data_IF_257391530624
#
_entry.id   IF_257391530624
#
_cell.length_a   1.000
_cell.length_b   1.000
_cell.length_c   1.000
_cell.angle_alpha   90.00
_cell.angle_beta   90.00
_cell.angle_gamma   90.00
#
_symmetry.space_group_name_H-M   'P 1'
#
loop_
_entity.id
_entity.type
_entity.pdbx_description
1 polymer ?
#
# COMPACT_ATOMS: atom_id res chain seq x y z
N UNK A 1 -50.07 1.15 -14.79
CA UNK A 1 -49.26 0.25 -14.53
C UNK A 1 -47.98 0.58 -14.21
N UNK A 2 -47.83 1.63 -15.04
CA UNK A 2 -46.47 1.65 -14.77
C UNK A 2 -45.85 2.39 -13.15
N UNK A 3 -46.65 3.30 -12.68
CA UNK A 3 -46.38 3.94 -12.12
C UNK A 3 -46.20 2.98 -10.92
N UNK A 4 -47.14 1.68 -10.49
CA UNK A 4 -46.57 0.66 -9.45
C UNK A 4 -45.50 -0.01 -9.36
N UNK A 5 -44.74 -0.68 -10.79
CA UNK A 5 -43.82 -1.09 -10.70
C UNK A 5 -42.26 0.19 -9.81
N UNK A 6 -42.24 1.09 -10.31
CA UNK A 6 -41.45 1.96 -9.89
C UNK A 6 -41.48 2.59 -8.63
N UNK A 7 -43.13 2.64 -7.80
CA UNK A 7 -42.90 2.88 -6.95
C UNK A 7 -42.45 1.53 -5.84
N UNK A 8 -42.64 0.14 -6.63
CA UNK A 8 -42.12 -1.24 -6.07
C UNK A 8 -40.75 -1.07 -6.09
N UNK A 9 -40.16 -0.97 -7.35
CA UNK A 9 -38.41 -0.76 -7.02
C UNK A 9 -37.99 -0.20 -6.26
N UNK A 10 -38.44 1.22 -5.80
CA UNK A 10 -38.09 2.40 -5.09
C UNK A 10 -38.43 1.49 -3.70
N UNK A 11 -39.04 1.24 -3.36
CA UNK A 11 -39.52 0.32 -1.98
C UNK A 11 -38.70 -0.68 -1.30
N UNK A 12 -38.31 -1.67 -2.82
CA UNK A 12 -37.40 -2.84 -2.50
C UNK A 12 -36.24 -2.33 -2.18
N UNK A 13 -35.59 -1.22 -2.94
CA UNK A 13 -33.93 -1.04 -3.13
C UNK A 13 -34.29 -0.01 -2.02
N UNK A 14 -35.22 0.43 -1.06
CA UNK A 14 -34.55 1.18 0.63
C UNK A 14 -35.57 0.47 1.65
N UNK A 15 -36.28 -0.97 1.44
CA UNK A 15 -36.73 -1.22 2.52
C UNK A 15 -36.28 -3.07 2.28
N UNK A 16 -36.25 -3.53 1.01
CA UNK A 16 -35.94 -4.84 0.86
C UNK A 16 -37.36 -5.45 0.82
N UNK A 17 -38.44 -5.11 0.98
CA UNK A 17 -39.86 -5.71 1.15
C UNK A 17 -41.26 -4.57 0.27
N UNK A 18 -41.96 -5.35 0.64
CA UNK A 18 -43.75 -4.27 -0.30
C UNK A 18 -44.48 -4.52 0.86
N UNK A 19 -44.24 -5.66 1.94
CA UNK A 19 -45.56 -5.55 3.10
C UNK A 19 -45.09 -4.30 3.89
N UNK A 20 -45.94 -4.14 4.98
CA UNK A 20 -46.61 -2.94 6.23
C UNK A 20 -45.34 -3.31 6.90
N UNK A 21 -45.46 -4.50 7.76
CA UNK A 21 -44.66 -5.38 8.80
C UNK A 21 -43.10 -5.30 8.40
N UNK A 22 -42.73 -6.07 7.34
CA UNK A 22 -41.45 -5.66 7.08
C UNK A 22 -40.50 -4.68 6.44
N UNK A 23 -41.10 -3.20 6.06
CA UNK A 23 -40.87 -1.99 5.93
C UNK A 23 -40.54 -1.57 7.50
N UNK A 24 -41.79 -1.72 8.49
CA UNK A 24 -41.28 -1.51 9.60
C UNK A 24 -39.99 -1.64 10.30
N UNK A 25 -39.84 -3.16 10.15
CA UNK A 25 -38.99 -3.32 10.87
C UNK A 25 -37.39 -3.14 9.79
N UNK A 26 -37.41 -3.09 9.08
CA UNK A 26 -36.07 -2.22 7.91
C UNK A 26 -35.79 -1.21 8.48
N UNK A 27 -37.36 -0.31 9.20
CA UNK A 27 -37.19 0.65 9.19
C UNK A 27 -36.27 0.83 10.89
N UNK A 28 -36.88 -0.02 11.97
CA UNK A 28 -36.23 -0.23 13.09
C UNK A 28 -34.90 -0.78 13.02
N UNK A 29 -34.52 -1.45 11.95
CA UNK A 29 -32.46 -2.26 11.60
C UNK A 29 -31.86 -1.09 10.81
N UNK A 30 -32.70 -0.10 10.45
CA UNK A 30 -32.08 1.23 10.05
C UNK A 30 -31.44 2.55 11.20
N UNK A 31 -32.52 2.40 12.24
CA UNK A 31 -32.42 3.21 13.55
C UNK A 31 -31.46 2.36 14.70
N UNK A 32 -31.47 1.68 14.61
CA UNK A 32 -30.56 0.36 15.04
C UNK A 32 -28.72 0.67 14.97
N UNK A 33 -29.16 0.63 13.36
CA UNK A 33 -27.23 1.08 12.80
C UNK A 33 -27.25 2.11 12.92
N UNK A 34 -28.33 3.45 12.62
CA UNK A 34 -27.79 4.89 12.95
C UNK A 34 -27.26 5.26 14.32
N UNK A 35 -27.73 4.40 15.55
CA UNK A 35 -27.09 4.50 16.60
C UNK A 35 -25.73 3.94 16.99
N UNK A 36 -25.78 2.67 16.19
CA UNK A 36 -24.76 2.01 16.28
C UNK A 36 -23.19 2.68 15.88
N UNK A 37 -23.49 3.26 14.50
CA UNK A 37 -22.75 3.94 13.77
C UNK A 37 -22.31 5.11 14.53
N UNK A 38 -23.13 5.65 15.31
CA UNK A 38 -22.49 7.10 16.58
C UNK A 38 -21.52 6.12 17.12
N UNK A 39 -21.96 5.27 17.91
CA UNK A 39 -20.80 4.85 18.93
C UNK A 39 -19.88 4.48 18.22
N UNK A 40 -19.74 3.59 17.22
CA UNK A 40 -18.59 3.89 15.98
C UNK A 40 -17.86 4.75 15.80
N UNK A 41 -18.01 6.05 15.89
CA UNK A 41 -18.02 7.03 15.66
C UNK A 41 -18.57 7.24 14.16
N UNK A 42 -18.95 7.11 13.51
CA UNK A 42 -19.60 7.15 11.66
C UNK A 42 -20.35 7.83 12.32
N UNK A 43 -20.82 9.15 10.91
CA UNK A 43 -21.74 9.64 10.76
C UNK A 43 -23.11 8.52 10.54
N UNK A 44 -23.97 8.67 10.98
CA UNK A 44 -25.15 8.15 11.36
C UNK A 44 -26.02 7.75 10.32
N UNK A 45 -26.85 8.71 9.48
CA UNK A 45 -27.37 8.52 8.19
C UNK A 45 -26.64 7.70 7.26
N UNK A 46 -25.31 7.31 7.22
CA UNK A 46 -25.21 6.00 6.37
C UNK A 46 -26.12 4.61 6.71
N UNK A 47 -26.44 4.91 7.97
CA UNK A 47 -27.44 3.64 7.99
C UNK A 47 -28.47 3.60 7.06
N UNK A 48 -28.91 4.88 5.83
CA UNK A 48 -30.18 5.00 5.76
C UNK A 48 -29.82 4.89 3.79
N UNK A 49 -28.54 4.22 3.68
CA UNK A 49 -28.17 4.54 2.50
C UNK A 49 -27.93 2.60 2.18
N UNK A 50 -28.89 2.25 1.58
CA UNK A 50 -28.98 0.44 0.76
C UNK A 50 -28.14 -0.59 1.30
N UNK A 51 -27.02 0.40 0.07
CA UNK A 51 -26.07 -0.23 -0.36
C UNK A 51 -24.38 -0.10 0.77
N UNK A 52 -24.06 1.25 1.19
CA UNK A 52 -22.75 1.56 1.99
C UNK A 52 -23.12 1.36 3.35
N UNK A 53 -24.40 0.99 3.89
CA UNK A 53 -24.87 0.61 5.10
C UNK A 53 -23.63 -0.50 5.58
N UNK A 54 -23.92 -1.86 4.87
CA UNK A 54 -22.97 -2.94 4.69
C UNK A 54 -21.37 -2.53 4.82
N UNK A 55 -21.21 -1.81 3.87
CA UNK A 55 -19.53 -1.23 3.99
C UNK A 55 -19.36 -0.83 5.47
N UNK A 56 -20.17 0.43 6.25
CA UNK A 56 -20.26 0.71 7.05
C UNK A 56 -19.88 0.26 7.93
N UNK A 57 -21.02 -0.80 8.13
CA UNK A 57 -21.38 -1.79 9.47
C UNK A 57 -19.39 -2.56 9.76
N UNK A 58 -19.20 -3.09 8.37
CA UNK A 58 -17.34 -3.75 8.24
C UNK A 58 -16.84 -3.02 8.77
N UNK A 59 -16.77 -1.56 8.86
CA UNK A 59 -15.48 -0.84 8.99
C UNK A 59 -15.48 -0.82 10.94
N UNK A 60 -16.70 -0.91 11.21
CA UNK A 60 -17.13 -0.90 12.72
C UNK A 60 -16.69 -2.29 13.37
N UNK A 61 -16.32 -3.74 12.72
CA UNK A 61 -16.39 -4.64 12.70
C UNK A 61 -14.45 -4.69 12.77
N UNK A 62 -13.70 -3.83 12.19
CA UNK A 62 -12.38 -4.24 11.47
C UNK A 62 -12.30 -5.14 10.62
N UNK A 63 -13.26 -5.15 9.64
CA UNK A 63 -13.54 -6.16 8.52
C UNK A 63 -13.87 -5.67 7.27
N UNK A 64 -13.17 -4.66 6.76
CA UNK A 64 -12.95 -3.84 5.52
C UNK A 64 -12.98 -4.55 4.17
N UNK A 65 -12.37 -5.66 4.03
CA UNK A 65 -12.49 -6.36 2.85
C UNK A 65 -13.52 -7.26 2.57
N UNK A 66 -14.31 -7.85 3.75
CA UNK A 66 -15.50 -8.39 3.65
C UNK A 66 -16.28 -7.84 4.02
N UNK A 67 -16.32 -6.53 4.07
CA UNK A 67 -17.00 -5.30 3.88
C UNK A 67 -17.82 -5.25 2.36
N UNK A 68 -16.24 -4.95 1.31
CA UNK A 68 -16.54 -4.35 0.17
C UNK A 68 -17.17 -5.65 -0.62
N UNK A 69 -16.90 -7.22 -0.24
CA UNK A 69 -17.57 -8.05 -0.56
C UNK A 69 -19.12 -7.95 -0.59
N UNK A 70 -19.07 -8.16 0.69
CA UNK A 70 -20.75 -8.28 1.28
C UNK A 70 -21.49 -7.16 0.37
N UNK A 71 -20.50 -5.93 0.56
CA UNK A 71 -21.50 -4.56 -0.33
C UNK A 71 -22.00 -4.85 -1.77
N UNK A 72 -20.47 -5.29 -2.52
CA UNK A 72 -21.11 -5.40 -4.28
C UNK A 72 -21.59 -6.72 -4.33
N UNK A 73 -21.80 -7.36 -3.97
CA UNK A 73 -22.43 -8.70 -3.73
C UNK A 73 -24.47 -8.65 -3.36
N UNK A 74 -24.48 -8.06 -2.36
CA UNK A 74 -25.43 -7.20 -1.96
C UNK A 74 -26.14 -6.52 -3.20
N UNK A 75 -25.28 -5.28 -4.15
CA UNK A 75 -25.34 -4.50 -4.88
C UNK A 75 -25.71 -5.53 -6.56
N UNK A 76 -25.24 -6.77 -6.64
CA UNK A 76 -25.22 -7.88 -7.67
C UNK A 76 -26.46 -8.27 -7.44
N UNK A 77 -27.08 -8.35 -5.90
CA UNK A 77 -28.16 -9.20 -5.74
C UNK A 77 -29.71 -8.03 -6.43
N UNK A 78 -28.87 -6.77 -5.75
CA UNK A 78 -30.06 -5.72 -6.62
C UNK A 78 -30.51 -5.36 -7.55
N UNK A 79 -29.29 -5.39 -8.16
CA UNK A 79 -29.63 -4.98 -9.29
C UNK A 79 -30.01 -6.22 -10.52
N UNK A 80 -29.79 -7.29 -10.00
CA UNK A 80 -30.40 -8.47 -10.82
C UNK A 80 -31.92 -8.70 -10.37
N UNK A 81 -32.38 -8.65 -9.49
CA UNK A 81 -33.70 -8.21 -8.69
C UNK A 81 -34.62 -7.11 -9.30
N UNK A 82 -33.80 -6.10 -9.72
CA UNK A 82 -34.33 -4.81 -10.36
C UNK A 82 -34.86 -5.01 -11.91
N UNK A 83 -33.57 -6.00 -12.71
CA UNK A 83 -33.73 -6.33 -13.71
C UNK A 83 -35.02 -7.65 -14.04
N UNK A 84 -35.00 -8.68 -13.29
CA UNK A 84 -36.11 -9.31 -12.81
C UNK A 84 -37.31 -8.93 -12.85
N UNK A 85 -37.53 -7.52 -12.08
CA UNK A 85 -38.87 -6.88 -12.44
C UNK A 85 -39.67 -6.59 -13.45
N UNK A 86 -38.95 -5.92 -14.27
CA UNK A 86 -39.30 -6.22 -15.86
C UNK A 86 -39.42 -7.30 -16.87
N UNK A 87 -38.53 -8.65 -16.40
CA UNK A 87 -38.77 -9.27 -17.22
C UNK A 87 -40.23 -10.21 -16.93
N UNK A 88 -40.99 -10.93 -18.20
CA UNK A 88 -42.36 -11.85 -17.91
C UNK A 88 -41.72 -12.72 -16.76
N UNK A 89 -42.71 -13.29 -15.82
CA UNK A 89 -42.40 -14.38 -15.13
C UNK A 89 -42.28 -15.35 -15.60
N UNK A 90 -41.48 -16.46 -15.99
CA UNK A 90 -41.53 -17.89 -16.41
C UNK A 90 -40.56 -17.67 -17.46
N UNK A 91 -40.40 -16.95 -18.22
CA UNK A 91 -39.20 -16.90 -19.19
C UNK A 91 -37.81 -17.15 -18.83
N UNK A 92 -36.88 -17.53 -20.00
CA UNK A 92 -35.43 -18.52 -19.79
C UNK A 92 -34.44 -16.85 -19.12
N UNK A 93 -35.39 -16.11 -19.23
CA UNK A 93 -34.48 -14.79 -18.97
C UNK A 93 -34.12 -14.37 -17.16
N UNK A 94 -35.70 -14.56 -16.89
CA UNK A 94 -36.16 -14.60 -15.51
C UNK A 94 -35.68 -15.82 -14.57
N UNK A 95 -35.85 -17.06 -15.32
CA UNK A 95 -35.03 -18.22 -14.55
C UNK A 95 -33.39 -18.13 -14.62
N UNK A 96 -33.16 -17.20 -15.34
CA UNK A 96 -31.39 -16.91 -15.16
C UNK A 96 -31.29 -15.97 -14.24
N UNK A 97 -32.01 -14.71 -14.25
CA UNK A 97 -32.10 -13.70 -13.05
C UNK A 97 -31.88 -14.54 -11.70
N UNK A 98 -32.92 -15.44 -11.19
CA UNK A 98 -33.25 -16.25 -10.12
C UNK A 98 -32.24 -17.17 -9.83
N UNK A 99 -31.79 -17.71 -10.71
CA UNK A 99 -30.41 -18.55 -10.16
C UNK A 99 -29.00 -17.71 -9.86
N UNK A 100 -29.18 -16.82 -10.49
CA UNK A 100 -28.05 -16.00 -10.03
C UNK A 100 -28.10 -15.48 -8.62
N UNK A 101 -29.64 -14.78 -8.36
CA UNK A 101 -29.65 -14.61 -7.09
C UNK A 101 -29.33 -15.40 -5.88
N UNK A 102 -30.03 -16.38 -6.26
CA UNK A 102 -29.65 -17.86 -5.05
C UNK A 102 -28.12 -18.83 -5.13
N UNK A 103 -27.67 -18.38 -6.66
CA UNK A 103 -25.94 -19.00 -6.40
C UNK A 103 -25.08 -17.38 -5.84
N UNK A 104 -25.56 -16.28 -5.29
CA UNK A 104 -25.06 -15.67 -4.51
C UNK A 104 -25.03 -15.51 -2.99
N UNK A 105 -26.56 -16.35 -2.65
CA UNK A 105 -26.17 -16.41 -1.36
C UNK A 105 -25.59 -17.15 -0.47
N UNK A 106 -25.09 -17.91 -0.76
CA UNK A 106 -23.84 -18.93 0.29
C UNK A 106 -22.67 -17.42 0.14
N UNK A 107 -22.03 -17.09 -0.43
CA UNK A 107 -21.04 -16.42 -0.29
C UNK A 107 -21.28 -14.89 0.48
N UNK A 108 -22.60 -14.53 0.14
CA UNK A 108 -23.02 -13.39 1.56
C UNK A 108 -23.24 -13.85 2.78
N UNK A 109 -23.46 -14.74 2.79
CA UNK A 109 -24.00 -15.72 4.25
C UNK A 109 -22.48 -15.88 4.68
N UNK A 110 -21.44 -16.47 4.01
CA UNK A 110 -20.40 -16.59 4.69
C UNK A 110 -19.57 -15.71 4.90
N UNK A 111 -19.49 -14.37 3.71
CA UNK A 111 -19.03 -13.38 4.27
C UNK A 111 -19.60 -11.87 5.52
N UNK A 112 -20.69 -12.23 5.65
CA UNK A 112 -21.81 -11.66 6.57
C UNK A 112 -21.72 -12.02 7.68
N UNK A 113 -21.08 -13.62 7.93
CA UNK A 113 -20.59 -14.23 8.84
C UNK A 113 -19.45 -13.64 9.38
N UNK A 114 -17.81 -13.39 8.56
CA UNK A 114 -17.07 -13.13 9.28
C UNK A 114 -17.24 -11.83 9.89
N UNK A 115 -17.83 -10.59 8.87
CA UNK A 115 -18.42 -9.43 9.35
C UNK A 115 -18.66 -9.25 10.76
N UNK A 116 -19.66 -10.05 10.56
CA UNK A 116 -20.09 -9.84 12.28
C UNK A 116 -19.85 -10.83 13.63
N UNK A 117 -18.78 -11.68 12.59
CA UNK A 117 -18.40 -12.15 13.73
C UNK A 117 -16.92 -11.32 14.10
N UNK A 118 -16.24 -10.45 13.41
CA UNK A 118 -15.58 -9.00 13.64
C UNK A 118 -16.32 -8.17 14.52
N UNK A 119 -17.48 -7.97 14.18
CA UNK A 119 -18.39 -7.24 14.92
C UNK A 119 -18.39 -7.27 16.70
N UNK A 120 -18.84 -8.57 17.43
CA UNK A 120 -19.04 -9.59 18.21
C UNK A 120 -17.51 -9.47 18.56
N UNK A 121 -16.02 -9.29 18.26
CA UNK A 121 -14.97 -9.45 18.88
C UNK A 121 -14.63 -7.78 19.17
N UNK A 122 -15.00 -6.60 18.02
CA UNK A 122 -15.02 -5.56 18.64
C UNK A 122 -15.61 -4.73 20.06
N UNK A 123 -16.83 -5.49 20.07
CA UNK A 123 -18.06 -5.24 21.07
C UNK A 123 -17.77 -6.29 22.50
N UNK A 124 -16.44 -7.07 22.00
CA UNK A 124 -16.65 -7.93 23.13
C UNK A 124 -17.44 -8.94 23.45
N UNK A 125 -18.34 -9.65 22.24
CA UNK A 125 -19.70 -10.30 22.76
C UNK A 125 -19.02 -11.90 22.08
N UNK A 126 -19.70 -12.75 22.95
CA UNK A 126 -19.73 -14.21 22.74
C UNK A 126 -20.16 -14.42 21.32
N UNK A 127 -19.68 -15.70 20.63
CA UNK A 127 -20.17 -15.86 19.23
C UNK A 127 -21.51 -16.08 18.29
N UNK A 128 -21.98 -16.44 20.31
CA UNK A 128 -23.45 -17.01 19.37
C UNK A 128 -24.44 -15.57 19.26
N UNK A 129 -23.75 -14.82 19.06
CA UNK A 129 -24.08 -13.29 18.55
C UNK A 129 -24.15 -13.12 17.43
N UNK A 130 -23.07 -13.81 16.63
CA UNK A 130 -23.51 -13.49 14.93
C UNK A 130 -24.72 -14.28 14.48
N UNK A 131 -25.27 -15.11 15.11
CA UNK A 131 -26.62 -15.83 14.85
C UNK A 131 -27.38 -14.59 14.43
N UNK A 132 -27.83 -14.03 15.98
CA UNK A 132 -28.58 -12.63 15.78
C UNK A 132 -28.29 -11.70 14.74
N UNK A 133 -27.50 -11.52 14.50
CA UNK A 133 -26.81 -10.52 13.50
C UNK A 133 -27.12 -10.92 11.90
N UNK A 134 -27.03 -12.29 11.80
CA UNK A 134 -27.29 -12.77 10.44
C UNK A 134 -28.62 -12.51 10.40
N UNK A 135 -30.18 -12.91 11.05
CA UNK A 135 -31.13 -12.62 10.82
C UNK A 135 -31.63 -11.28 11.55
N UNK A 136 -30.80 -10.36 11.14
CA UNK A 136 -31.01 -8.88 11.76
C UNK A 136 -32.22 -8.22 11.19
N UNK A 137 -31.95 -8.17 9.80
CA UNK A 137 -32.62 -7.64 8.74
C UNK A 137 -33.99 -8.10 9.09
N UNK A 138 -34.27 -9.42 9.54
CA UNK A 138 -35.97 -10.25 9.57
C UNK A 138 -36.40 -9.70 11.12
N UNK A 139 -35.15 -9.69 12.23
CA UNK A 139 -35.28 -9.58 12.97
C UNK A 139 -34.52 -8.43 13.76
N UNK A 140 -34.61 -6.90 13.89
CA UNK A 140 -33.82 -6.34 14.36
C UNK A 140 -33.35 -5.79 15.69
N UNK A 141 -33.31 -6.87 16.35
CA UNK A 141 -32.97 -6.82 18.18
C UNK A 141 -31.51 -6.92 18.27
N UNK A 142 -30.76 -7.66 17.76
CA UNK A 142 -29.18 -6.67 17.38
C UNK A 142 -28.86 -5.52 17.04
N UNK A 143 -29.08 -4.79 15.90
CA UNK A 143 -28.71 -3.34 15.99
C UNK A 143 -29.35 -2.64 16.92
N UNK A 144 -30.51 -2.59 17.39
CA UNK A 144 -31.03 -1.99 18.26
C UNK A 144 -30.66 -1.84 19.89
N UNK A 145 -30.35 -3.17 20.17
CA UNK A 145 -29.57 -3.35 21.49
C UNK A 145 -28.00 -2.89 21.24
N UNK A 146 -28.09 -3.04 20.26
CA UNK A 146 -26.25 -2.59 20.70
C UNK A 146 -26.04 -1.22 20.14
N UNK A 147 -26.97 -0.51 19.51
CA UNK A 147 -27.04 0.88 18.79
C UNK A 147 -27.38 1.37 20.44
N UNK A 148 -28.64 1.10 21.49
CA UNK A 148 -28.82 2.09 21.93
C UNK A 148 -28.76 1.93 23.84
N UNK A 149 -28.08 0.54 23.67
CA UNK A 149 -27.92 -0.03 25.08
C UNK A 149 -26.55 0.60 25.87
N UNK A 150 -26.25 1.49 26.81
CA UNK A 150 -24.77 2.11 27.18
C UNK A 150 -23.97 0.78 27.24
N UNK A 151 -24.66 -1.01 28.01
CA UNK A 151 -23.19 -1.75 28.12
C UNK A 151 -22.57 -2.35 26.57
N UNK A 152 -23.27 -2.15 25.41
CA UNK A 152 -22.87 -2.28 24.33
C UNK A 152 -21.97 -0.74 24.04
N UNK A 153 -20.75 -0.51 23.99
CA UNK A 153 -19.07 0.37 23.88
C UNK A 153 -18.20 -0.98 22.93
N UNK A 154 -17.65 -0.14 21.85
CA UNK A 154 -16.91 -0.83 20.79
C UNK A 154 -15.03 -0.68 21.49
N UNK A 155 -14.20 -1.57 21.49
CA UNK A 155 -13.14 -1.47 22.26
C UNK A 155 -12.10 -0.42 21.21
N UNK A 156 -13.00 -0.31 19.94
CA UNK A 156 -12.43 1.27 18.88
C UNK A 156 -13.28 2.32 18.47
N UNK A 157 -12.95 3.29 18.13
CA UNK A 157 -13.58 4.27 17.53
C UNK A 157 -13.70 3.81 16.11
N UNK A 158 -14.59 3.41 14.88
CA UNK A 158 -14.25 3.54 13.87
C UNK A 158 -14.55 5.00 13.19
N UNK A 159 -14.25 6.09 13.93
CA UNK A 159 -13.99 6.90 13.65
C UNK A 159 -12.79 6.98 12.55
N UNK A 160 -12.87 8.28 11.58
CA UNK A 160 -11.64 8.05 10.53
C UNK A 160 -10.58 8.28 11.58
N UNK A 161 -10.31 7.31 12.10
CA UNK A 161 -8.89 7.56 13.31
C UNK A 161 -8.26 8.92 13.47
N UNK A 162 -8.53 9.68 13.88
CA UNK A 162 -7.88 10.97 14.74
C UNK A 162 -7.07 11.04 13.36
N UNK A 163 -6.98 12.73 13.34
CA UNK A 163 -6.39 13.93 12.83
C UNK A 163 -5.37 13.94 13.94
N UNK A 164 -4.93 12.71 15.50
CA UNK A 164 -4.25 13.46 16.35
C UNK A 164 -2.59 12.80 16.19
N UNK A 165 -2.79 11.75 15.24
CA UNK A 165 -1.34 11.75 14.60
C UNK A 165 -1.16 12.99 13.37
N UNK A 166 -2.25 13.25 12.82
CA UNK A 166 -1.60 14.48 11.80
C UNK A 166 -1.15 15.57 12.69
N UNK A 167 -1.82 15.67 13.87
CA UNK A 167 -1.64 16.84 14.73
C UNK A 167 0.18 16.92 15.23
N UNK A 168 0.35 15.68 15.68
CA UNK A 168 1.78 15.33 15.74
C UNK A 168 3.00 15.66 14.52
N UNK A 169 2.14 14.92 13.06
CA UNK A 169 2.69 15.28 11.94
C UNK A 169 2.65 16.57 10.92
N UNK A 170 1.69 17.13 12.03
CA UNK A 170 1.12 18.37 11.09
C UNK A 170 2.41 19.41 11.37
N UNK A 171 2.81 19.98 9.55
CA UNK A 171 3.65 21.25 9.90
C UNK A 171 5.07 21.40 9.73
N UNK A 172 5.33 19.90 9.72
CA UNK A 172 7.19 19.82 9.97
C UNK A 172 7.75 18.95 8.64
N UNK A 173 8.54 19.60 8.21
CA UNK A 173 8.96 19.42 6.81
C UNK A 173 11.05 19.44 7.55
N UNK A 174 11.42 18.14 6.94
CA UNK A 174 13.44 18.47 6.84
C UNK A 174 13.72 19.42 6.14
N UNK A 175 14.70 19.98 6.68
CA UNK A 175 15.24 20.95 6.07
C UNK A 175 15.91 20.25 5.39
N UNK A 176 15.67 21.24 3.87
CA UNK A 176 15.90 21.00 2.89
C UNK A 176 17.48 21.13 2.54
N UNK A 177 18.24 20.13 2.26
CA UNK A 177 19.57 19.86 2.29
C UNK A 177 20.34 20.71 0.62
N UNK A 178 21.08 21.59 0.73
CA UNK A 178 22.00 22.13 -0.37
C UNK A 178 22.64 20.64 -1.00
N UNK A 179 23.02 19.96 -0.55
CA UNK A 179 23.74 18.54 -0.78
C UNK A 179 23.15 17.39 -0.33
N UNK A 180 21.84 16.30 -0.97
CA UNK A 180 21.53 15.31 -0.80
C UNK A 180 19.88 15.59 -0.93
N UNK A 181 19.71 14.02 -0.42
CA UNK A 181 18.49 13.84 -1.40
C UNK A 181 17.75 14.24 0.23
N UNK A 182 15.83 15.45 0.22
CA UNK A 182 15.30 15.96 0.86
C UNK A 182 13.64 14.70 0.19
N UNK A 183 13.20 14.45 0.87
CA UNK A 183 11.92 13.88 0.79
C UNK A 183 10.63 14.61 1.68
N UNK A 184 9.95 15.38 1.57
CA UNK A 184 8.82 15.95 1.89
C UNK A 184 7.15 15.69 1.70
N UNK A 185 7.17 14.38 1.83
CA UNK A 185 5.73 14.05 1.06
C UNK A 185 4.79 14.15 2.21
N UNK A 186 3.61 14.70 1.54
CA UNK A 186 2.52 15.25 2.70
C UNK A 186 1.39 14.11 2.59
N UNK A 187 1.01 13.66 1.15
CA UNK A 187 0.13 12.99 0.80
C UNK A 187 0.48 12.03 -0.73
N UNK A 188 0.14 10.88 -0.56
CA UNK A 188 -0.34 9.85 -1.87
C UNK A 188 -1.61 9.74 -1.77
N UNK A 189 -2.75 9.67 -2.85
CA UNK A 189 -3.66 8.93 -2.56
C UNK A 189 -3.93 8.38 -3.53
N UNK A 190 -4.92 7.60 -4.34
CA UNK A 190 -5.46 6.36 -5.12
C UNK A 190 -6.97 6.83 -4.81
N UNK A 191 -7.86 6.46 -6.25
CA UNK A 191 -9.20 6.76 -5.95
C UNK A 191 -9.28 4.74 -5.48
N UNK A 192 -10.48 4.81 -4.95
CA UNK A 192 -11.19 2.92 -5.10
C UNK A 192 -12.17 3.44 -4.57
N UNK A 193 -13.33 2.79 -5.56
CA UNK A 193 -14.37 2.79 -5.61
C UNK A 193 -15.33 3.95 -4.34
N UNK A 194 -15.22 5.19 -4.92
CA UNK A 194 -16.18 6.68 -4.64
C UNK A 194 -15.11 6.93 -2.95
N UNK A 195 -14.03 6.18 -3.09
CA UNK A 195 -13.28 7.08 -1.73
C UNK A 195 -11.86 7.18 -1.87
N UNK A 196 -11.60 8.07 -1.29
CA UNK A 196 -10.21 8.90 -1.71
C UNK A 196 -9.41 8.08 -0.55
N UNK A 197 -8.46 7.14 -1.03
CA UNK A 197 -7.35 6.67 -0.26
C UNK A 197 -6.71 6.79 -0.20
N UNK A 198 -5.39 6.87 1.10
CA UNK A 198 -4.05 7.59 1.44
C UNK A 198 -3.18 5.94 1.20
N UNK A 199 -2.20 6.47 0.20
CA UNK A 199 -1.40 5.38 0.01
C UNK A 199 -0.47 5.42 0.44
N UNK A 200 0.44 6.14 1.20
CA UNK A 200 1.05 7.25 2.06
C UNK A 200 1.04 8.46 2.45
N UNK A 201 1.28 8.82 3.54
CA UNK A 201 1.16 10.39 4.31
C UNK A 201 2.23 10.73 5.45
N UNK A 202 2.49 11.73 5.05
CA UNK A 202 3.53 12.82 6.18
C UNK A 202 4.76 11.96 6.47
N UNK A 203 5.44 11.85 5.25
CA UNK A 203 7.07 10.91 5.07
C UNK A 203 7.55 12.28 5.25
N UNK A 204 8.73 12.76 6.10
CA UNK A 204 9.37 13.61 6.17
C UNK A 204 10.93 13.34 6.37
N UNK A 205 11.95 13.55 5.12
CA UNK A 205 13.39 12.82 5.68
C UNK A 205 14.35 13.28 4.61
N UNK A 206 15.55 13.40 5.32
CA UNK A 206 16.86 14.01 4.51
C UNK A 206 18.14 12.90 4.41
N UNK A 207 18.36 12.46 3.28
CA UNK A 207 19.81 11.23 2.96
C UNK A 207 20.82 12.40 2.85
N UNK A 208 22.03 12.20 3.48
CA UNK A 208 23.02 12.73 3.21
C UNK A 208 23.65 11.95 1.58
N UNK A 209 24.18 13.10 0.89
CA UNK A 209 25.23 12.34 -0.23
C UNK A 209 26.68 11.27 0.59
N UNK A 210 26.86 10.16 -0.29
CA UNK A 210 27.20 8.97 0.10
C UNK A 210 26.97 8.00 1.34
N UNK A 211 25.29 8.56 1.21
CA UNK A 211 24.66 7.23 2.56
C UNK A 211 24.22 6.14 1.57
N UNK A 212 24.23 4.70 2.26
CA UNK A 212 23.37 3.24 1.77
C UNK A 212 22.22 3.73 2.71
N UNK A 213 21.07 3.70 2.11
CA UNK A 213 19.91 3.30 3.25
C UNK A 213 18.97 2.32 2.60
N UNK A 214 18.96 1.43 3.95
CA UNK A 214 18.20 0.39 3.67
C UNK A 214 16.31 0.64 4.09
N UNK A 215 15.72 0.51 2.92
CA UNK A 215 14.20 0.45 2.48
C UNK A 215 13.58 -0.99 3.36
N UNK A 216 13.27 -0.79 4.39
CA UNK A 216 12.21 -1.51 5.32
C UNK A 216 10.69 -1.36 5.30
N UNK A 217 10.24 -2.20 5.33
CA UNK A 217 8.43 -2.64 5.70
C UNK A 217 7.64 -3.61 5.33
N UNK A 218 6.35 -3.47 5.66
CA UNK A 218 5.78 -5.02 5.44
C UNK A 218 5.41 -5.42 3.84
N UNK A 219 4.97 -6.16 3.72
CA UNK A 219 4.35 -6.04 1.94
C UNK A 219 2.80 -5.42 2.14
N UNK A 220 2.74 -4.28 1.03
CA UNK A 220 2.04 -3.16 0.48
C UNK A 220 2.34 -1.84 1.98
N UNK A 221 3.39 -1.78 2.59
CA UNK A 221 3.59 -0.75 3.49
C UNK A 221 3.88 0.71 3.19
N UNK A 222 3.80 0.30 1.23
CA UNK A 222 3.94 1.58 0.48
C UNK A 222 5.36 1.48 -0.25
N UNK A 223 6.27 0.75 0.21
CA UNK A 223 7.70 1.12 -0.40
C UNK A 223 7.67 1.36 -1.75
N UNK A 224 7.54 0.66 -2.95
CA UNK A 224 7.50 0.94 -4.14
C UNK A 224 6.74 2.11 -4.44
N UNK A 225 5.59 2.70 -3.76
CA UNK A 225 4.83 3.58 -3.74
C UNK A 225 5.38 5.15 -3.59
N UNK A 226 6.83 4.88 -2.01
CA UNK A 226 7.35 5.97 -2.23
C UNK A 226 8.17 6.11 -2.37
N UNK A 227 9.24 5.04 -3.64
CA UNK A 227 9.97 5.14 -4.70
C UNK A 227 9.86 5.88 -6.04
N UNK A 228 8.38 5.53 -5.99
CA UNK A 228 7.94 5.74 -7.47
C UNK A 228 7.62 7.37 -7.02
N UNK A 229 6.84 7.93 -5.30
CA UNK A 229 6.90 9.42 -5.43
C UNK A 229 8.44 9.80 -5.43
N UNK A 230 9.34 9.42 -5.11
CA UNK A 230 10.65 9.94 -4.41
C UNK A 230 11.41 10.04 -6.10
N UNK A 231 11.66 9.00 -7.17
CA UNK A 231 12.00 9.53 -8.17
C UNK A 231 10.83 10.07 -9.48
N UNK A 232 9.64 10.72 -8.82
CA UNK A 232 9.29 11.68 -9.70
C UNK A 232 7.70 10.73 -11.20
N UNK A 233 8.16 9.64 -10.71
CA UNK A 233 7.11 8.59 -11.76
C UNK A 233 5.94 8.96 -11.89
N UNK A 234 5.46 8.54 -10.49
CA UNK A 234 3.96 8.96 -9.75
C UNK A 234 3.94 9.62 -8.90
N UNK A 235 3.90 11.04 -9.19
CA UNK A 235 4.22 12.15 -8.55
C UNK A 235 3.17 12.18 -7.38
N UNK A 236 3.69 12.43 -5.90
CA UNK A 236 2.15 13.06 -5.13
C UNK A 236 2.43 14.25 -4.78
N UNK A 237 1.12 14.77 -3.76
CA UNK A 237 1.53 15.84 -3.65
C UNK A 237 2.72 16.12 -2.09
N UNK A 238 3.91 16.32 -2.63
CA UNK A 238 5.19 16.35 -2.12
C UNK A 238 6.39 17.30 -2.62
N UNK A 239 7.49 17.70 -1.77
CA UNK A 239 8.56 18.26 -2.11
C UNK A 239 9.74 17.58 -2.01
N UNK A 240 9.72 16.87 -3.16
CA UNK A 240 11.25 16.05 -3.22
C UNK A 240 12.68 16.74 -3.55
N UNK A 241 13.46 17.29 -3.17
CA UNK A 241 14.38 17.51 -3.58
C UNK A 241 16.06 17.04 -3.77
N UNK A 242 17.21 16.97 -4.95
CA UNK A 242 17.79 16.77 -5.03
C UNK A 242 19.09 17.67 -5.37
N UNK A 243 20.16 17.74 -4.53
CA UNK A 243 21.01 18.90 -4.19
C UNK A 243 20.42 20.22 -4.31
N UNK A 244 19.53 20.49 -3.13
CA UNK A 244 18.54 21.63 -3.77
C UNK A 244 17.55 21.63 -5.35
N UNK A 245 17.57 21.11 -5.62
CA UNK A 245 17.15 20.94 -7.06
C UNK A 245 16.04 20.37 -7.03
N UNK A 246 14.73 21.02 -6.94
CA UNK A 246 13.18 20.19 -6.65
C UNK A 246 12.67 19.17 -8.11
N UNK A 247 13.05 17.84 -8.00
CA UNK A 247 12.55 17.00 -8.72
C UNK A 247 11.16 17.07 -9.62
N UNK A 248 10.17 17.34 -9.08
CA UNK A 248 8.88 17.72 -9.68
C UNK A 248 8.77 18.58 -10.85
N UNK A 249 9.58 19.86 -10.31
CA UNK A 249 9.61 20.85 -11.32
C UNK A 249 10.66 21.25 -12.33
N UNK A 250 11.67 20.30 -11.94
CA UNK A 250 12.73 19.65 -12.68
C UNK A 250 12.99 18.77 -13.40
N UNK A 251 11.92 17.68 -13.76
CA UNK A 251 11.85 16.20 -13.63
C UNK A 251 12.40 15.47 -14.98
N UNK A 252 12.26 16.41 -16.22
CA UNK A 252 12.48 16.12 -17.53
C UNK A 252 14.06 16.43 -17.98
N UNK A 253 14.93 16.93 -16.55
CA UNK A 253 16.43 16.74 -16.85
C UNK A 253 17.37 15.83 -15.36
N UNK A 254 16.11 16.02 -14.55
CA UNK A 254 16.47 15.38 -13.48
C UNK A 254 16.08 14.14 -13.34
N UNK A 255 15.74 13.31 -14.15
CA UNK A 255 15.28 11.99 -14.44
C UNK A 255 16.39 11.03 -14.97
N UNK A 256 17.50 11.61 -15.87
CA UNK A 256 18.97 11.37 -15.63
C UNK A 256 19.84 11.08 -14.25
N UNK A 257 19.48 12.32 -13.52
CA UNK A 257 20.46 11.65 -12.28
C UNK A 257 19.70 10.91 -11.36
N UNK A 258 18.91 10.35 -11.83
CA UNK A 258 18.00 9.16 -11.04
C UNK A 258 18.38 7.93 -11.91
N UNK A 259 19.24 6.17 -11.19
CA UNK A 259 18.98 5.13 -11.77
C UNK A 259 17.92 4.39 -10.82
N UNK A 260 16.94 4.08 -11.51
CA UNK A 260 15.97 3.34 -10.66
C UNK A 260 16.36 1.67 -11.04
N UNK A 261 16.33 0.52 -10.35
CA UNK A 261 16.26 -0.45 -11.05
C UNK A 261 15.60 -1.38 -10.22
N UNK A 262 14.33 -2.16 -11.01
CA UNK A 262 13.30 -2.26 -10.31
C UNK A 262 13.72 -4.44 -9.92
N UNK A 263 12.65 -5.00 -9.79
CA UNK A 263 12.63 -5.99 -9.23
C UNK A 263 12.88 -7.47 -10.30
N UNK A 264 11.89 -6.53 -11.77
CA UNK A 264 11.86 -7.88 -12.63
C UNK A 264 13.42 -7.13 -13.76
N UNK A 265 13.98 -8.28 -14.56
CA UNK A 265 15.13 -7.92 -15.19
C UNK A 265 14.43 -7.39 -16.56
N UNK A 266 13.99 -6.29 -16.77
CA UNK A 266 13.72 -5.84 -18.46
C UNK A 266 14.76 -5.68 -19.49
N UNK A 267 15.32 -6.96 -20.17
CA UNK A 267 16.71 -6.68 -20.98
C UNK A 267 16.12 -7.58 -21.98
N UNK A 268 16.52 -7.09 -23.42
CA UNK A 268 16.61 -8.04 -24.56
C UNK A 268 18.06 -9.13 -24.35
N UNK A 269 17.16 -10.40 -24.97
CA UNK A 269 18.13 -11.62 -24.46
C UNK A 269 19.10 -11.76 -26.23
N UNK A 270 18.38 -11.60 -27.30
CA UNK A 270 19.57 -11.37 -28.73
C UNK A 270 20.23 -10.39 -28.47
N UNK A 271 20.83 -9.99 -27.59
CA UNK A 271 21.94 -8.95 -27.86
C UNK A 271 22.73 -9.21 -26.74
N UNK A 272 24.34 -8.90 -27.37
CA UNK A 272 25.72 -8.59 -26.20
C UNK A 272 25.28 -8.02 -25.33
N UNK A 273 25.84 -8.49 -24.17
CA UNK A 273 26.54 -7.28 -23.19
C UNK A 273 26.94 -5.97 -23.50
N UNK A 274 27.88 -5.71 -24.11
CA UNK A 274 28.46 -5.02 -24.30
C UNK A 274 27.48 -4.09 -25.02
N UNK A 275 26.66 -4.90 -26.23
CA UNK A 275 25.90 -3.98 -27.03
C UNK A 275 24.71 -3.44 -26.28
N UNK A 276 24.07 -4.32 -25.61
CA UNK A 276 23.11 -3.58 -24.60
C UNK A 276 23.60 -2.43 -23.58
N UNK A 277 24.34 -2.56 -23.21
CA UNK A 277 25.40 -1.41 -22.26
C UNK A 277 25.62 -0.46 -23.62
N UNK A 278 26.08 -0.19 -24.18
CA UNK A 278 26.40 0.62 -25.65
C UNK A 278 25.11 1.12 -26.26
N UNK A 279 24.20 0.64 -26.45
CA UNK A 279 23.10 1.16 -26.51
C UNK A 279 21.98 2.00 -25.45
N UNK A 280 22.50 1.20 -24.32
CA UNK A 280 21.66 2.23 -23.39
C UNK A 280 22.68 3.45 -22.98
N UNK A 281 23.65 3.22 -23.11
CA UNK A 281 24.86 4.43 -23.12
C UNK A 281 24.19 5.85 -24.21
N UNK A 282 24.19 5.22 -25.64
CA UNK A 282 23.32 6.15 -26.20
C UNK A 282 22.09 6.83 -26.30
N UNK A 283 21.52 5.86 -25.46
CA UNK A 283 20.13 6.68 -24.78
C UNK A 283 20.05 7.34 -23.37
N UNK A 284 20.82 7.16 -23.09
CA UNK A 284 20.60 7.96 -21.54
C UNK A 284 21.89 8.91 -21.31
N UNK A 285 23.13 8.75 -22.13
CA UNK A 285 24.28 9.90 -21.70
C UNK A 285 23.82 11.27 -22.94
N UNK A 286 24.46 12.34 -22.04
CA UNK A 286 24.04 13.61 -23.16
C UNK A 286 24.64 13.42 -24.65
N UNK A 287 24.24 14.23 -25.63
CA UNK A 287 24.41 13.97 -26.98
C UNK A 287 25.74 14.90 -27.07
N UNK A 288 26.60 15.67 -25.95
CA UNK A 288 27.86 15.66 -25.97
C UNK A 288 29.33 14.76 -25.65
N UNK A 289 28.53 14.20 -25.36
CA UNK A 289 29.65 12.62 -25.48
C UNK A 289 30.34 12.16 -26.76
N UNK A 290 31.06 11.99 -26.99
CA UNK A 290 31.51 11.17 -28.47
C UNK A 290 30.98 9.43 -28.21
N UNK A 291 31.57 9.17 -29.27
CA UNK A 291 31.42 7.80 -29.36
C UNK A 291 33.04 7.40 -28.47
N UNK A 292 34.29 8.13 -28.43
CA UNK A 292 35.36 7.23 -27.73
C UNK A 292 34.99 7.27 -26.30
N UNK A 293 34.53 8.75 -25.44
CA UNK A 293 33.53 8.51 -24.76
C UNK A 293 33.01 7.56 -24.25
N UNK A 294 31.29 7.75 -24.82
CA UNK A 294 30.86 6.60 -24.55
C UNK A 294 31.30 4.67 -24.25
N UNK A 295 32.52 4.50 -24.90
CA UNK A 295 33.27 3.42 -25.34
C UNK A 295 33.71 2.81 -23.78
N UNK A 296 34.28 4.28 -23.22
CA UNK A 296 34.96 4.51 -22.32
C UNK A 296 34.42 4.08 -21.52
N UNK A 297 32.99 5.05 -20.45
CA UNK A 297 32.10 4.69 -19.99
C UNK A 297 31.32 3.45 -19.45
N UNK A 298 31.35 2.56 -21.00
CA UNK A 298 30.35 1.26 -20.81
C UNK A 298 31.81 0.69 -20.72
N UNK A 299 32.85 0.77 -20.44
CA UNK A 299 34.15 -0.11 -20.23
C UNK A 299 34.33 -0.12 -18.91
N UNK A 300 34.30 1.32 -18.17
CA UNK A 300 34.36 1.29 -16.82
C UNK A 300 33.27 0.68 -16.19
N UNK A 301 31.68 0.71 -16.33
CA UNK A 301 30.47 0.30 -15.65
C UNK A 301 30.77 -1.48 -15.84
N UNK A 302 31.27 -1.83 -17.20
CA UNK A 302 31.47 -3.46 -17.20
C UNK A 302 32.78 -3.92 -16.07
N UNK A 303 33.76 -3.08 -15.55
CA UNK A 303 34.79 -2.99 -15.16
C UNK A 303 34.11 -3.07 -13.59
N UNK A 304 32.76 -1.99 -12.87
CA UNK A 304 32.68 -1.99 -11.72
C UNK A 304 31.98 -3.28 -11.45
N UNK A 305 31.26 -3.54 -11.94
CA UNK A 305 30.29 -4.61 -12.18
C UNK A 305 30.31 -6.19 -12.47
N UNK A 306 32.17 -6.21 -12.96
CA UNK A 306 32.26 -7.51 -13.52
C UNK A 306 31.85 -8.07 -14.89
N UNK A 307 31.38 -7.37 -15.56
CA UNK A 307 30.86 -8.06 -16.61
C UNK A 307 31.97 -7.96 -18.04
N UNK A 308 33.11 -7.87 -17.97
CA UNK A 308 34.13 -7.82 -18.94
C UNK A 308 34.54 -8.97 -19.00
N UNK A 309 34.26 -9.63 -18.64
CA UNK A 309 34.72 -11.51 -19.00
C UNK A 309 33.36 -12.30 -19.74
N UNK A 310 32.47 -11.43 -19.77
CA UNK A 310 31.28 -11.72 -20.32
C UNK A 310 30.97 -10.30 -21.63
N UNK A 311 31.36 -9.73 -21.95
CA UNK A 311 31.26 -9.01 -23.06
C UNK A 311 30.31 -9.48 -24.31
N UNK A 312 31.28 -10.24 -24.75
CA UNK A 312 30.85 -10.85 -26.25
C UNK A 312 29.37 -11.62 -25.95
N UNK A 313 29.41 -12.44 -24.54
CA UNK A 313 27.99 -13.33 -24.18
C UNK A 313 26.55 -12.66 -24.87
N UNK A 314 25.78 -13.35 -25.31
CA UNK A 314 24.27 -12.78 -25.52
C UNK A 314 23.68 -13.26 -24.31
N UNK A 315 22.98 -11.87 -23.74
CA UNK A 315 22.15 -11.72 -22.42
C UNK A 315 21.82 -13.01 -22.06
N UNK A 316 20.65 -13.61 -23.39
CA UNK A 316 19.98 -15.29 -22.94
C UNK A 316 21.25 -16.13 -22.20
N UNK A 317 22.30 -15.85 -22.68
CA UNK A 317 23.36 -17.25 -21.98
C UNK A 317 24.09 -16.58 -20.92
N UNK A 318 23.73 -15.48 -20.20
CA UNK A 318 24.10 -15.28 -18.82
C UNK A 318 23.35 -16.15 -17.53
N UNK A 319 24.09 -16.13 -16.48
CA UNK A 319 23.82 -16.72 -15.67
C UNK A 319 22.85 -15.72 -14.87
N UNK A 320 21.97 -16.00 -13.80
CA UNK A 320 20.30 -14.64 -12.84
C UNK A 320 21.39 -14.11 -12.84
N UNK A 321 22.24 -14.23 -11.90
CA UNK A 321 23.53 -13.15 -11.27
C UNK A 321 24.36 -12.22 -12.13
N UNK A 322 24.53 -12.46 -13.35
CA UNK A 322 25.44 -11.62 -14.96
C UNK A 322 24.66 -10.91 -14.87
N UNK A 323 23.12 -11.51 -15.72
CA UNK A 323 21.70 -10.52 -15.88
C UNK A 323 21.12 -9.87 -14.58
N UNK A 324 21.43 -9.90 -13.81
CA UNK A 324 21.22 -8.70 -12.69
C UNK A 324 22.13 -7.43 -12.32
N UNK A 325 23.35 -8.19 -12.94
CA UNK A 325 24.34 -7.04 -12.66
C UNK A 325 24.40 -6.25 -13.96
N UNK A 326 23.91 -6.93 -14.93
CA UNK A 326 23.81 -5.98 -15.97
C UNK A 326 22.72 -5.07 -16.09
N UNK A 327 21.57 -5.41 -15.76
CA UNK A 327 20.37 -4.70 -15.03
C UNK A 327 20.91 -3.12 -14.10
N UNK A 328 21.86 -3.67 -12.96
CA UNK A 328 22.07 -2.28 -12.66
C UNK A 328 22.95 -1.90 -13.03
N UNK A 329 24.11 -2.06 -13.97
CA UNK A 329 24.85 -1.69 -15.41
C UNK A 329 23.81 -0.86 -15.97
N UNK A 330 22.85 -1.09 -16.37
CA UNK A 330 22.17 -0.16 -17.09
C UNK A 330 21.86 1.24 -16.81
N UNK A 331 21.28 1.28 -15.46
CA UNK A 331 20.98 2.17 -15.18
C UNK A 331 21.70 2.80 -14.11
N UNK A 332 23.68 2.27 -13.82
CA UNK A 332 24.27 3.18 -13.44
C UNK A 332 25.09 3.58 -14.75
N UNK A 333 24.92 3.16 -16.01
CA UNK A 333 25.29 4.33 -16.98
C UNK A 333 25.92 5.89 -17.10
N UNK A 334 24.67 6.03 -16.89
CA UNK A 334 24.21 7.34 -16.21
C UNK A 334 25.04 8.82 -15.67
N UNK A 335 25.84 7.46 -14.72
CA UNK A 335 26.34 7.85 -13.30
C UNK A 335 25.40 8.64 -12.31
N UNK A 336 24.49 7.76 -11.94
CA UNK A 336 23.35 8.96 -11.27
C UNK A 336 23.45 9.12 -9.97
N UNK A 337 23.24 10.80 -9.57
CA UNK A 337 23.14 11.19 -8.10
C UNK A 337 22.12 10.34 -7.02
N UNK A 338 21.47 9.87 -7.22
CA UNK A 338 20.27 9.15 -6.43
C UNK A 338 20.06 7.24 -7.18
N UNK A 339 20.51 6.40 -6.89
CA UNK A 339 20.41 5.25 -7.02
C UNK A 339 19.67 4.21 -6.44
N UNK A 340 18.18 3.61 -6.62
CA UNK A 340 17.56 3.26 -6.38
C UNK A 340 17.10 1.80 -6.60
N UNK A 341 17.88 0.77 -5.74
CA UNK A 341 17.33 -0.57 -6.01
C UNK A 341 16.17 -1.81 -5.43
N UNK A 342 15.39 -2.04 -6.03
CA UNK A 342 14.28 -3.09 -5.62
C UNK A 342 14.91 -4.21 -5.64
N UNK A 343 14.95 -5.35 -4.42
CA UNK A 343 15.43 -6.27 -4.36
C UNK A 343 16.55 -6.82 -5.17
N UNK A 344 17.43 -6.04 -5.49
CA UNK A 344 19.00 -6.05 -6.10
C UNK A 344 19.38 -7.64 -5.98
N UNK A 345 19.19 -8.34 -4.66
CA UNK A 345 19.61 -9.68 -4.44
C UNK A 345 18.92 -10.56 -5.23
N UNK A 346 17.87 -10.52 -5.26
CA UNK A 346 16.67 -11.46 -5.75
C UNK A 346 17.18 -12.58 -6.53
N UNK A 347 16.88 -14.03 -6.52
CA UNK A 347 17.98 -14.95 -7.32
C UNK A 347 19.54 -14.95 -6.92
N UNK A 348 19.97 -14.41 -6.14
CA UNK A 348 21.54 -14.29 -6.25
C UNK A 348 21.51 -15.14 -4.63
N UNK A 349 23.38 -16.18 -4.67
CA UNK A 349 23.33 -16.94 -3.73
C UNK A 349 24.13 -15.36 -2.44
N UNK A 350 24.56 -16.52 -1.39
CA UNK A 350 24.62 -15.40 -0.98
C UNK A 350 25.99 -14.18 -0.53
N UNK A 351 27.19 -15.12 -1.63
CA UNK A 351 28.63 -14.61 -1.58
C UNK A 351 28.13 -13.85 -2.50
N UNK A 352 27.06 -13.97 -4.22
CA UNK A 352 27.47 -13.05 -4.94
C UNK A 352 26.27 -11.71 -4.57
N UNK A 353 25.72 -11.86 -3.70
CA UNK A 353 25.13 -10.43 -3.26
C UNK A 353 25.49 -10.11 -2.34
N UNK A 354 26.60 -10.57 -1.34
CA UNK A 354 27.48 -9.74 -0.65
C UNK A 354 28.42 -9.20 -1.29
N UNK A 355 29.13 -9.40 -2.19
CA UNK A 355 29.87 -8.73 -3.33
C UNK A 355 29.15 -8.02 -4.39
N UNK A 356 28.17 -7.96 -4.67
CA UNK A 356 26.96 -7.15 -5.11
C UNK A 356 27.04 -5.43 -4.57
N UNK A 357 26.27 -6.52 -3.40
CA UNK A 357 26.52 -4.64 -1.78
C UNK A 357 27.62 -4.26 -2.19
N UNK A 358 28.61 -5.01 -1.61
CA UNK A 358 30.15 -4.22 -1.56
C UNK A 358 30.76 -3.33 -2.44
N UNK A 359 30.19 -3.76 -3.74
CA UNK A 359 30.17 -2.62 -5.26
C UNK A 359 29.49 -1.60 -4.61
N UNK A 360 28.00 -1.49 -4.44
CA UNK A 360 27.07 -0.54 -4.39
C UNK A 360 27.58 0.49 -3.20
N UNK A 361 28.09 -0.12 -2.17
CA UNK A 361 29.21 0.22 -0.68
C UNK A 361 30.10 1.18 -1.40
N UNK A 362 30.79 0.77 -2.52
CA UNK A 362 32.20 1.48 -2.97
C UNK A 362 31.25 2.79 -3.73
N UNK A 363 30.41 2.64 -4.37
CA UNK A 363 29.62 3.59 -5.14
C UNK A 363 29.26 4.65 -3.51
N UNK A 364 28.11 4.01 -2.90
CA UNK A 364 28.11 5.29 -2.07
C UNK A 364 29.19 6.18 -1.73
N UNK A 365 30.14 5.42 -1.12
CA UNK A 365 31.88 6.76 -0.82
C UNK A 365 31.89 7.23 -1.56
N UNK A 366 31.78 7.50 -3.52
CA UNK A 366 31.95 8.07 -4.41
C UNK A 366 30.66 9.73 -4.17
N UNK A 367 30.04 9.34 -3.26
CA UNK A 367 28.93 10.72 -2.59
C UNK A 367 27.92 10.46 -3.24
N UNK A 368 27.78 9.03 -3.97
CA UNK A 368 26.20 8.89 -4.31
C UNK A 368 25.20 8.33 -3.17
N UNK A 369 23.83 8.22 -2.85
CA UNK A 369 22.83 8.34 -2.60
C UNK A 369 22.12 6.95 -3.09
N UNK A 370 22.48 5.75 -1.86
CA UNK A 370 21.61 4.82 -2.54
C UNK A 370 20.87 4.09 -1.84
N UNK A 371 19.34 3.68 -1.99
CA UNK A 371 18.80 3.07 -1.19
C UNK A 371 18.06 1.91 -2.28
N UNK A 372 18.45 1.32 -0.91
CA UNK A 372 17.81 -0.48 -1.31
C UNK A 372 16.87 -1.12 -0.48
N UNK A 373 16.09 -1.96 -1.25
CA UNK A 373 14.77 -2.79 -0.88
C UNK A 373 15.45 -4.04 -0.79
N UNK A 374 15.51 -4.89 0.23
CA UNK A 374 16.34 -6.87 0.02
C UNK A 374 15.43 -7.28 1.38
N UNK A 375 14.98 -8.23 0.84
CA UNK A 375 14.48 -9.16 1.87
C UNK A 375 15.36 -10.22 2.32
N UNK A 376 16.66 -10.16 2.30
CA UNK A 376 17.55 -10.23 3.65
C UNK A 376 18.89 -9.25 4.10
N UNK A 377 18.11 -8.47 4.50
CA UNK A 377 18.69 -7.11 5.12
C UNK A 377 19.50 -7.45 6.21
N UNK A 378 19.82 -8.52 7.28
CA UNK A 378 21.09 -8.88 8.05
C UNK A 378 21.88 -9.45 7.62
N UNK A 379 22.44 -9.52 6.50
CA UNK A 379 23.56 -10.67 5.55
C UNK A 379 24.20 -9.67 5.51
N UNK A 380 23.72 -8.14 5.17
CA UNK A 380 24.62 -6.86 4.73
C UNK A 380 24.33 -5.53 5.26
N UNK A 381 23.80 -5.85 6.42
CA UNK A 381 23.63 -4.58 7.44
C UNK A 381 24.80 -3.87 7.79
N UNK A 382 25.50 -4.62 7.53
CA UNK A 382 27.08 -3.89 8.29
C UNK A 382 27.48 -2.69 6.95
N UNK A 383 26.73 -2.85 5.72
CA UNK A 383 27.04 -2.22 4.72
C UNK A 383 26.42 -1.03 4.39
N UNK A 384 25.19 -0.58 5.12
CA UNK A 384 24.80 0.22 5.31
C UNK A 384 24.74 1.27 6.41
N UNK A 385 24.35 2.64 6.41
CA UNK A 385 24.62 3.90 6.95
C UNK A 385 23.25 3.74 8.29
N UNK A 386 21.97 3.55 7.23
CA UNK A 386 20.48 4.55 7.20
C UNK A 386 19.92 3.28 7.45
N UNK A 387 18.59 3.37 8.11
CA UNK A 387 17.38 2.83 8.13
C UNK A 387 16.15 3.42 7.87
N UNK A 388 15.01 3.55 6.69
CA UNK A 388 13.52 3.88 6.10
C UNK A 388 12.85 2.52 6.76
N UNK A 389 12.02 2.91 7.85
CA UNK A 389 11.62 1.77 8.55
C UNK A 389 9.57 2.35 8.07
N UNK A 390 9.02 1.77 6.75
CA UNK A 390 7.70 2.31 6.69
C UNK A 390 6.61 0.84 7.44
N UNK A 391 6.07 1.65 7.88
CA UNK A 391 4.38 0.96 8.35
C UNK A 391 3.23 1.52 8.26
N UNK A 392 2.89 0.54 8.31
CA UNK A 392 1.35 0.65 7.88
C UNK A 392 0.46 1.41 9.16
N UNK A 393 -0.23 2.04 9.23
CA UNK A 393 -1.34 2.74 10.42
C UNK A 393 -2.31 1.51 10.31
N UNK A 394 -3.31 2.05 11.26
CA UNK A 394 -4.67 1.61 11.89
C UNK A 394 -5.53 1.73 10.26
N UNK A 395 -5.38 2.37 9.79
CA UNK A 395 -5.88 3.33 8.84
C UNK A 395 -5.16 2.21 7.15
N UNK A 396 -4.35 1.75 7.36
CA UNK A 396 -3.66 1.09 6.31
C UNK A 396 -2.66 2.03 5.12
N UNK A 397 -2.65 2.93 6.09
CA UNK A 397 -1.60 4.27 5.32
C UNK A 397 -0.54 4.16 5.85
N UNK A 398 0.83 4.24 4.85
CA UNK A 398 2.04 4.44 4.99
C UNK A 398 2.58 5.31 5.67
N UNK A 399 3.22 5.18 6.81
CA UNK A 399 3.70 5.80 7.46
C UNK A 399 5.41 6.13 7.89
N UNK A 400 6.09 7.00 8.06
CA UNK A 400 7.24 6.52 8.30
C UNK A 400 7.18 6.30 9.97
N UNK A 401 8.03 4.80 10.16
CA UNK A 401 8.04 4.46 11.70
C UNK A 401 9.35 5.00 12.20
N UNK A 402 10.52 4.98 11.54
CA UNK A 402 11.81 5.01 11.91
C UNK A 402 12.31 5.74 10.16
N UNK A 403 13.32 6.46 10.63
CA UNK A 403 14.72 7.05 9.41
C UNK A 403 16.17 7.66 10.34
N UNK A 404 17.08 6.65 9.87
CA UNK A 404 17.96 7.78 11.10
C UNK A 404 18.93 6.16 11.03
N UNK A 405 19.96 5.75 11.58
CA UNK A 405 21.47 5.27 11.50
C UNK A 405 21.25 3.98 12.32
N UNK A 406 21.18 2.78 11.46
CA UNK A 406 21.14 1.64 12.48
C UNK A 406 20.76 0.80 13.56
N UNK A 407 22.07 1.67 14.02
CA UNK A 407 22.36 1.16 16.05
C UNK A 407 21.04 1.99 16.69
N UNK A 408 20.92 3.65 16.05
CA UNK A 408 19.76 3.96 16.89
C UNK A 408 18.76 3.60 16.29
N UNK A 409 18.15 2.94 15.16
CA UNK A 409 16.99 1.92 15.37
C UNK A 409 16.62 0.66 16.00
N UNK A 410 17.87 0.22 16.29
CA UNK A 410 17.81 -1.13 16.94
C UNK A 410 17.78 -0.78 18.54
N UNK A 411 17.88 0.16 19.02
CA UNK A 411 17.62 0.72 20.15
C UNK A 411 16.31 0.94 20.21
N UNK A 412 15.86 1.89 19.09
CA UNK A 412 14.09 2.25 19.39
C UNK A 412 13.51 1.03 19.32
N UNK A 413 13.73 0.38 18.11
CA UNK A 413 12.58 -0.94 18.30
C UNK A 413 13.30 -1.98 19.18
N UNK A 414 13.69 -1.94 20.19
CA UNK A 414 14.68 -2.74 20.89
C UNK A 414 14.73 -4.26 20.12
N UNK A 415 15.48 -4.20 19.17
CA UNK A 415 15.80 -5.35 18.46
C UNK A 415 16.77 -5.39 17.71
N UNK A 416 17.61 -6.70 17.81
CA UNK A 416 19.25 -6.71 17.13
C UNK A 416 19.11 -7.19 15.70
N UNK A 417 18.19 -7.49 15.49
CA UNK A 417 17.71 -8.22 13.38
C UNK A 417 16.91 -7.05 12.74
N UNK A 418 17.19 -7.04 11.84
CA UNK A 418 16.08 -5.72 11.13
C UNK A 418 15.34 -6.97 10.59
N UNK A 419 15.20 -8.00 10.50
CA UNK A 419 13.82 -8.82 10.22
C UNK A 419 12.64 -8.56 11.29
N UNK A 420 13.10 -8.82 12.71
CA UNK A 420 12.33 -8.86 13.58
C UNK A 420 12.20 -7.56 13.70
N UNK A 421 12.36 -6.19 13.17
CA UNK A 421 11.85 -4.83 12.66
C UNK A 421 10.55 -4.90 12.51
N UNK A 422 10.90 -5.58 11.31
CA UNK A 422 9.78 -5.55 10.09
C UNK A 422 8.44 -6.34 10.61
N UNK A 423 8.92 -7.48 11.35
CA UNK A 423 8.51 -8.19 12.08
C UNK A 423 7.10 -7.33 13.52
N UNK A 424 8.03 -6.55 14.01
CA UNK A 424 7.12 -5.61 14.92
C UNK A 424 6.41 -4.63 14.66
N UNK A 425 6.73 -3.93 13.28
CA UNK A 425 5.39 -2.92 12.49
C UNK A 425 4.63 -4.10 11.67
N UNK A 426 4.93 -5.03 11.55
CA UNK A 426 4.08 -6.01 10.81
C UNK A 426 2.75 -6.23 11.37
N UNK A 427 1.43 -6.32 10.88
CA UNK A 427 -0.37 -6.85 11.42
C UNK A 427 0.36 -8.08 11.58
N UNK A 428 -0.94 -8.98 12.93
CA UNK A 428 -1.23 -10.03 13.25
C UNK A 428 -1.34 -10.80 11.99
N UNK A 429 -2.30 -10.15 11.38
CA UNK A 429 -2.83 -11.00 10.08
C UNK A 429 -1.86 -10.91 9.04
N UNK A 430 -0.43 -10.74 9.02
CA UNK A 430 0.68 -11.01 8.15
C UNK A 430 1.86 -11.61 8.88
N UNK A 431 1.36 -11.91 10.38
CA UNK A 431 2.20 -12.73 10.86
C UNK A 431 3.42 -11.85 12.29
N UNK A 432 2.65 -10.47 11.68
CA UNK A 432 3.55 -9.71 12.93
C UNK A 432 2.99 -9.44 14.03
N UNK A 433 3.85 -8.45 14.72
CA UNK A 433 3.45 -8.25 16.36
C UNK A 433 2.34 -6.97 16.02
N UNK A 434 1.93 -6.23 15.01
CA UNK A 434 1.27 -5.26 15.13
C UNK A 434 1.43 -3.81 15.77
N UNK A 435 2.41 -3.97 16.19
CA UNK A 435 3.10 -2.89 16.91
C UNK A 435 3.18 -1.20 16.17
N UNK A 436 2.90 -0.85 14.83
CA UNK A 436 2.92 0.04 13.86
C UNK A 436 2.51 0.99 14.39
N UNK A 437 0.98 1.40 15.19
CA UNK A 437 1.07 2.74 15.33
C UNK A 437 1.80 3.40 16.53
N UNK A 438 2.07 2.72 17.63
CA UNK A 438 3.02 2.69 18.69
C UNK A 438 4.40 3.25 17.99
N UNK A 439 5.41 2.91 17.49
CA UNK A 439 6.30 3.04 16.68
C UNK A 439 6.02 4.13 15.93
N UNK A 440 5.38 4.68 15.16
CA UNK A 440 5.08 5.32 14.33
C UNK A 440 4.90 7.02 15.27
N UNK A 441 3.79 6.58 15.88
CA UNK A 441 3.93 8.07 17.08
C UNK A 441 5.00 8.15 17.84
N UNK A 442 5.57 6.93 18.85
CA UNK A 442 7.07 7.59 19.52
C UNK A 442 7.94 7.70 18.41
N UNK A 443 8.06 7.58 17.46
CA UNK A 443 8.89 8.40 16.30
C UNK A 443 8.30 9.94 15.88
N UNK A 444 7.24 9.98 15.67
CA UNK A 444 7.02 11.33 15.64
C UNK A 444 7.52 12.19 16.85
N UNK A 445 6.90 11.63 18.14
CA UNK A 445 7.20 12.60 19.72
C UNK A 445 8.96 12.80 19.39
N UNK A 446 9.79 11.75 18.91
CA UNK A 446 11.02 12.25 18.29
C UNK A 446 11.41 13.35 17.93
N UNK A 447 10.86 13.47 16.81
CA UNK A 447 11.25 14.48 15.57
C UNK A 447 10.07 15.66 16.66
N UNK A 448 9.70 15.54 17.32
CA UNK A 448 8.99 16.66 17.84
C UNK A 448 9.96 17.42 19.14
N UNK A 449 10.85 16.82 19.54
CA UNK A 449 12.02 17.39 20.42
C UNK A 449 12.96 17.68 19.84
#
# INVERSE_FOLDING_TARGET
MSFGKELNVLLYVLFGSFDTLTTILSVLYMIGLWRLFVKCGLKGWWALVPIVKYYKLALCADREQEGRTVTLLHTVVTLVYIVNTYMEPGSVPYFFCALLDVACMPAVLIYSARMYSGLCRVFERRRWWVLLWLVAELFPVAPLLWGFRKKYQPLWLAEEIRDDADYYFSGRKAAILDQGLTVNLEERTAWEFFKKKYLLRNIHLSIQPGHMVLLLGGSGAGKTTFLNAVNGYEPAKAEVTINGRNMYKNYKEMQYDIGFVPQADLIRGCDTVYRTLMDTAMLRLPNSFSHAERNERVEEVMDIFGLTPVKGNLVSKLSGGQRKRLSIAMEFISNPTLFILDEPDSGLDGVMARELFTQLRKIADQGKIIIVITHTPDRVIDLFDDVIVLAKDAKRTGRLAWFGPIDEARAFFGKEKMEEIVKSVNREEEGGEGRADEFILKYAEVQHV
#
